data_IF_251927482986
#
_entry.id   IF_251927482986
#
_cell.length_a   1.000
_cell.length_b   1.000
_cell.length_c   1.000
_cell.angle_alpha   90.00
_cell.angle_beta   90.00
_cell.angle_gamma   90.00
#
_symmetry.space_group_name_H-M   'P 1'
#
loop_
_entity.id
_entity.type
_entity.pdbx_description
1 polymer ?
#
# COMPACT_ATOMS: atom_id res chain seq x y z
N UNK A 1 12.12 -12.35 19.82
CA UNK A 1 12.79 -11.45 19.18
C UNK A 1 12.13 -11.82 17.51
N UNK A 2 11.62 -13.28 16.78
CA UNK A 2 11.09 -13.18 16.06
C UNK A 2 9.76 -12.53 15.51
N UNK A 3 8.78 -12.38 16.66
CA UNK A 3 7.27 -12.58 16.82
C UNK A 3 7.51 -11.26 15.92
N UNK A 4 8.29 -9.73 16.66
CA UNK A 4 8.24 -8.47 15.98
C UNK A 4 8.67 -8.66 14.63
N UNK A 5 9.77 -9.21 14.46
CA UNK A 5 10.57 -9.11 13.09
C UNK A 5 9.58 -9.94 11.96
N UNK A 6 9.13 -11.12 12.26
CA UNK A 6 8.09 -11.87 11.14
C UNK A 6 6.47 -10.22 10.96
N UNK A 7 5.94 -9.87 12.42
CA UNK A 7 5.21 -9.11 12.01
C UNK A 7 5.15 -7.82 11.42
N UNK A 8 6.57 -7.22 10.95
CA UNK A 8 7.12 -6.20 10.44
C UNK A 8 7.16 -6.25 9.21
N UNK A 9 7.79 -7.53 8.80
CA UNK A 9 7.70 -8.74 7.55
C UNK A 9 6.55 -8.68 6.91
N UNK A 10 5.94 -9.14 7.71
CA UNK A 10 4.33 -9.65 7.14
C UNK A 10 3.04 -8.40 6.78
N UNK A 11 3.67 -7.32 7.62
CA UNK A 11 3.05 -5.67 7.27
C UNK A 11 3.78 -4.80 5.65
N UNK A 12 4.79 -5.43 5.90
CA UNK A 12 5.45 -4.87 4.74
C UNK A 12 4.88 -5.15 3.65
N UNK A 13 5.06 -6.79 3.49
CA UNK A 13 4.17 -7.67 2.28
C UNK A 13 3.14 -6.83 2.01
N UNK A 14 2.01 -7.11 3.27
CA UNK A 14 0.56 -6.38 2.67
C UNK A 14 0.79 -5.21 2.09
N UNK A 15 1.39 -4.48 2.72
CA UNK A 15 1.88 -2.97 1.98
C UNK A 15 1.96 -3.07 0.81
N UNK A 16 3.15 -4.20 -0.09
CA UNK A 16 3.14 -4.04 -1.32
C UNK A 16 1.96 -5.23 -2.36
N UNK A 17 1.54 -6.25 -1.37
CA UNK A 17 0.38 -6.23 -2.13
C UNK A 17 -0.84 -4.94 -2.67
N UNK A 18 -1.45 -4.37 -1.41
CA UNK A 18 -2.32 -3.33 -1.22
C UNK A 18 -2.08 -2.33 -2.38
N UNK A 19 -0.92 -2.13 -2.66
CA UNK A 19 -0.03 -1.05 -3.75
C UNK A 19 -0.42 -1.05 -4.82
N UNK A 20 -0.32 -2.71 -5.08
CA UNK A 20 0.13 -3.66 -6.57
C UNK A 20 -1.40 -3.59 -6.81
N UNK A 21 -2.61 -3.33 -5.95
CA UNK A 21 -4.03 -3.70 -6.15
C UNK A 21 -4.14 -2.86 -6.70
N UNK A 22 -3.97 -1.67 -5.65
CA UNK A 22 -4.27 0.15 -6.37
C UNK A 22 -3.37 0.18 -7.25
N UNK A 23 -2.91 -0.30 -7.89
CA UNK A 23 -2.25 0.20 -9.06
C UNK A 23 -3.04 -0.48 -10.38
N UNK A 24 -3.67 -1.67 -10.13
CA UNK A 24 -4.14 -2.50 -10.77
C UNK A 24 -5.72 -1.93 -11.62
N UNK A 25 -5.85 -1.15 -10.87
CA UNK A 25 -7.69 -0.30 -11.11
C UNK A 25 -7.49 1.06 -12.16
N UNK A 26 -6.36 1.54 -12.27
CA UNK A 26 -6.39 2.52 -13.30
C UNK A 26 -6.61 2.37 -14.69
N UNK A 27 -7.12 0.96 -15.78
CA UNK A 27 -6.79 1.14 -16.84
C UNK A 27 -7.45 0.04 -17.44
N UNK A 28 -8.42 -0.38 -16.80
CA UNK A 28 -9.82 -1.22 -17.43
C UNK A 28 -10.81 -1.22 -16.72
N UNK A 29 -11.13 -1.72 -15.61
CA UNK A 29 -12.78 -2.20 -15.14
C UNK A 29 -12.52 -1.55 -13.67
N UNK A 30 -11.80 -0.91 -13.18
CA UNK A 30 -12.32 -0.89 -11.64
C UNK A 30 -12.86 0.47 -11.16
N UNK A 31 -13.44 0.34 -9.77
CA UNK A 31 -14.22 1.35 -9.11
C UNK A 31 -12.79 2.18 -8.73
N UNK A 32 -12.34 3.57 -8.99
CA UNK A 32 -11.74 4.71 -8.56
C UNK A 32 -11.72 4.69 -6.63
N UNK A 33 -12.79 4.05 -6.30
CA UNK A 33 -13.00 3.98 -5.25
C UNK A 33 -12.27 3.01 -4.36
N UNK A 34 -12.27 1.70 -4.92
CA UNK A 34 -11.55 0.68 -4.19
C UNK A 34 -9.59 0.75 -4.90
N UNK A 35 -9.61 1.30 -5.64
CA UNK A 35 -8.23 2.06 -5.83
C UNK A 35 -7.36 2.71 -4.92
N UNK A 36 -7.71 3.91 -4.77
CA UNK A 36 -8.05 4.37 -3.48
C UNK A 36 -7.68 4.09 -2.12
N UNK A 37 -8.97 3.30 -1.85
CA UNK A 37 -8.90 2.47 -0.64
C UNK A 37 -7.27 1.83 -0.43
N UNK A 38 -7.34 0.95 -1.88
CA UNK A 38 -6.02 -0.24 -1.47
C UNK A 38 -4.93 0.70 -1.38
N UNK A 39 -4.46 1.89 -2.44
CA UNK A 39 -3.69 2.80 -1.71
C UNK A 39 -3.30 3.42 -0.78
N UNK A 40 -4.53 4.13 0.09
CA UNK A 40 -4.79 4.17 1.45
C UNK A 40 -3.84 3.21 2.65
N UNK A 41 -4.52 2.06 2.30
CA UNK A 41 -4.00 0.97 3.18
C UNK A 41 -2.67 0.63 2.89
N UNK A 42 -2.08 0.50 1.54
CA UNK A 42 -0.56 0.25 1.50
C UNK A 42 0.20 1.93 2.39
N UNK A 43 -0.26 2.70 2.05
CA UNK A 43 0.79 4.03 2.93
C UNK A 43 0.40 3.72 4.19
N UNK A 44 -1.00 3.51 4.96
CA UNK A 44 -1.23 3.11 6.52
C UNK A 44 0.37 2.28 6.63
N UNK A 45 0.78 0.95 6.05
CA UNK A 45 1.37 -0.45 6.53
C UNK A 45 2.70 0.12 6.36
N UNK A 46 2.89 0.80 5.14
CA UNK A 46 4.52 1.56 4.91
C UNK A 46 4.81 2.23 6.07
N UNK A 47 4.03 3.47 6.81
CA UNK A 47 3.85 4.44 8.08
C UNK A 47 4.21 3.69 9.03
N UNK A 48 3.13 2.14 9.21
CA UNK A 48 3.11 1.98 10.38
C UNK A 48 4.73 0.63 10.56
N UNK A 49 5.38 0.13 9.40
CA UNK A 49 6.92 -0.28 9.33
C UNK A 49 7.90 0.52 9.21
N UNK A 50 7.80 1.61 9.43
CA UNK A 50 8.70 2.70 9.13
C UNK A 50 9.15 3.08 7.15
N UNK A 51 8.80 2.47 6.33
CA UNK A 51 9.13 2.75 4.97
C UNK A 51 8.47 3.97 4.62
N UNK A 52 9.32 5.21 4.56
CA UNK A 52 8.62 6.30 4.41
C UNK A 52 8.90 6.76 2.69
N UNK A 53 9.75 5.67 2.04
CA UNK A 53 9.60 5.62 0.54
C UNK A 53 8.48 5.10 -0.10
N UNK A 54 8.21 3.77 0.29
CA UNK A 54 6.55 3.12 0.07
C UNK A 54 5.21 3.88 0.24
N UNK A 55 5.92 4.82 1.95
CA UNK A 55 4.56 5.07 1.76
C UNK A 55 4.00 6.53 0.51
N UNK A 56 5.29 7.17 0.64
CA UNK A 56 5.41 8.81 -0.53
C UNK A 56 5.02 8.26 -1.91
N UNK A 57 5.33 6.74 -2.31
CA UNK A 57 5.30 6.06 -3.78
C UNK A 57 3.21 5.96 -3.73
N UNK A 58 3.04 5.58 -2.47
CA UNK A 58 1.66 5.43 -2.10
C UNK A 58 0.86 6.52 -2.08
N UNK A 59 1.20 7.57 -1.71
CA UNK A 59 0.73 9.09 -1.73
C UNK A 59 0.76 9.46 -3.43
N UNK A 60 1.60 9.74 -3.99
CA UNK A 60 2.01 9.98 -5.26
C UNK A 60 0.82 9.05 -6.41
N UNK A 61 0.49 7.62 -6.05
CA UNK A 61 -0.46 7.34 -7.09
C UNK A 61 -1.43 7.38 -6.22
N UNK A 62 -2.30 7.96 -5.05
CA UNK A 62 -3.51 8.25 -4.67
C UNK A 62 -3.66 9.60 -5.31
N UNK A 63 -2.65 10.77 -5.88
CA UNK A 63 -2.97 11.66 -6.66
C UNK A 63 -3.33 11.52 -8.18
N UNK A 64 -3.13 10.82 -8.69
CA UNK A 64 -3.12 10.10 -10.04
C UNK A 64 -4.56 8.96 -9.89
N UNK A 65 -4.85 8.08 -8.66
CA UNK A 65 -6.09 7.48 -8.96
C UNK A 65 -7.66 7.86 -8.39
#
# INVERSE_FOLDING_TARGET
SLDITDRIGDLHTSANTYFNLGLLYPENIGDQNEARANLEKAKAFYEQVGDARGAQQAARALLVA
#
